data_IF_169707633284
#
_entry.id   IF_169707633284
#
_cell.length_a   1.000
_cell.length_b   1.000
_cell.length_c   1.000
_cell.angle_alpha   90.00
_cell.angle_beta   90.00
_cell.angle_gamma   90.00
#
_symmetry.space_group_name_H-M   'P 1'
#
loop_
_entity.id
_entity.type
_entity.pdbx_description
1 polymer ?
#
# COMPACT_ATOMS: atom_id res chain seq x y z
N UNK A 1 -2.42 -18.71 4.78
CA UNK A 1 -1.76 -18.03 3.51
C UNK A 1 -1.02 -17.12 3.77
N UNK A 2 0.49 -16.89 3.46
CA UNK A 2 1.34 -16.10 3.28
C UNK A 2 0.94 -14.16 3.08
N UNK A 3 1.44 -13.26 3.31
CA UNK A 3 0.83 -11.92 3.83
C UNK A 3 0.96 -11.07 2.15
N UNK A 4 2.08 -12.05 1.37
CA UNK A 4 2.47 -11.85 -0.37
C UNK A 4 1.29 -12.14 -1.16
N UNK A 5 0.39 -13.43 -0.67
CA UNK A 5 -0.87 -13.64 -1.38
C UNK A 5 -1.66 -12.66 -1.89
N UNK A 6 -1.55 -11.75 -0.92
CA UNK A 6 -2.86 -10.92 -0.97
C UNK A 6 -2.54 -8.99 -2.04
N UNK A 7 -1.21 -9.41 -2.23
CA UNK A 7 -0.33 -8.15 -2.71
C UNK A 7 -0.20 -8.76 -4.37
N UNK A 8 -0.42 -7.45 -5.12
CA UNK A 8 0.29 -7.11 -6.35
C UNK A 8 1.33 -6.01 -6.35
N UNK A 9 2.36 -6.15 -6.82
CA UNK A 9 3.68 -5.35 -7.01
C UNK A 9 3.53 -3.55 -7.24
N UNK A 10 3.94 -2.65 -6.96
CA UNK A 10 3.91 -1.63 -8.05
C UNK A 10 4.46 -1.48 -8.68
N UNK A 11 3.71 -0.64 -10.41
CA UNK A 11 4.24 -0.50 -11.59
C UNK A 11 5.88 0.33 -11.20
N UNK A 12 6.86 0.05 -11.32
CA UNK A 12 8.06 0.81 -10.98
C UNK A 12 8.52 1.61 -12.32
N UNK A 13 7.91 1.19 -13.34
CA UNK A 13 8.64 2.04 -14.84
C UNK A 13 7.40 3.08 -14.71
N UNK A 14 6.20 3.36 -14.20
CA UNK A 14 5.26 3.79 -14.19
C UNK A 14 5.46 5.10 -13.19
N UNK A 15 5.88 4.37 -11.78
CA UNK A 15 5.60 4.82 -10.29
C UNK A 15 7.04 5.92 -9.71
N UNK A 16 8.31 5.02 -10.32
CA UNK A 16 9.23 5.46 -10.08
C UNK A 16 10.20 6.59 -11.07
N UNK A 17 10.33 7.53 -11.13
CA UNK A 17 10.76 8.08 -11.93
C UNK A 17 12.05 7.83 -12.49
N UNK A 18 12.53 7.63 -13.61
CA UNK A 18 13.68 7.30 -14.28
C UNK A 18 15.09 7.89 -14.03
N UNK A 19 14.97 8.97 -13.15
CA UNK A 19 15.95 9.77 -12.23
C UNK A 19 15.80 9.21 -11.10
N UNK A 20 16.34 7.88 -10.84
CA UNK A 20 16.39 7.42 -9.82
C UNK A 20 17.96 8.16 -8.80
N UNK A 21 18.44 8.91 -9.61
CA UNK A 21 19.35 10.05 -9.07
C UNK A 21 19.39 11.05 -8.22
N UNK A 22 18.20 11.71 -8.13
CA UNK A 22 17.59 12.31 -7.32
C UNK A 22 17.47 12.13 -5.39
N UNK A 23 18.50 12.38 -5.08
CA UNK A 23 18.78 11.97 -3.51
C UNK A 23 17.54 12.37 -2.66
N UNK A 24 17.13 11.83 -1.73
CA UNK A 24 15.97 12.49 -0.74
C UNK A 24 14.76 12.79 -0.88
N UNK A 25 14.39 12.03 -2.46
CA UNK A 25 13.17 12.32 -2.20
C UNK A 25 12.26 10.35 -1.66
N UNK A 26 10.90 10.72 -1.21
CA UNK A 26 10.20 9.72 -0.32
C UNK A 26 10.35 8.41 -1.27
N UNK A 27 9.93 8.58 -2.67
CA UNK A 27 9.85 7.04 -3.21
C UNK A 27 11.52 6.46 -3.27
N UNK A 28 12.70 6.91 -3.29
CA UNK A 28 13.77 6.59 -3.41
C UNK A 28 14.42 6.35 -1.63
N UNK A 29 13.29 6.69 -0.64
CA UNK A 29 13.31 6.26 0.61
C UNK A 29 13.00 5.52 1.00
N UNK A 30 11.41 4.66 0.53
CA UNK A 30 10.78 3.73 0.46
C UNK A 30 11.22 2.35 0.49
N UNK A 31 10.82 1.38 0.99
CA UNK A 31 11.44 0.01 0.12
C UNK A 31 10.21 -0.32 -0.34
N UNK A 32 9.88 -0.14 -1.65
CA UNK A 32 8.63 -0.96 -2.33
C UNK A 32 8.78 -1.90 -2.77
N UNK A 33 7.70 -3.04 -2.83
CA UNK A 33 7.60 -3.97 -3.16
C UNK A 33 7.39 -4.32 -4.67
N UNK A 34 8.37 -4.60 -5.42
CA UNK A 34 8.55 -4.97 -7.26
C UNK A 34 8.83 -6.48 -7.44
N UNK A 35 9.83 -6.62 -7.84
CA UNK A 35 9.83 -8.25 -7.96
C UNK A 35 9.73 -9.14 -6.75
N UNK A 36 10.38 -8.29 -5.85
CA UNK A 36 10.68 -9.05 -4.54
C UNK A 36 9.94 -8.39 -3.22
N UNK A 37 8.80 -9.42 -2.66
CA UNK A 37 8.36 -8.84 -1.14
C UNK A 37 9.38 -8.69 -0.23
N UNK A 38 9.15 -7.42 0.57
CA UNK A 38 10.10 -7.15 1.69
C UNK A 38 9.97 -8.23 3.10
N UNK A 39 10.84 -8.27 3.57
CA UNK A 39 11.08 -9.46 4.72
C UNK A 39 10.77 -8.44 6.07
N UNK A 40 9.16 -8.51 6.26
CA UNK A 40 9.02 -7.59 7.38
C UNK A 40 9.60 -8.14 8.65
N UNK A 41 9.94 -8.79 9.01
CA UNK A 41 10.19 -9.34 10.21
C UNK A 41 11.80 -8.86 10.79
N UNK A 42 12.78 -9.01 9.26
CA UNK A 42 13.95 -8.40 9.37
C UNK A 42 14.32 -7.00 8.76
N UNK A 43 13.45 -6.52 8.47
CA UNK A 43 13.34 -4.80 7.64
C UNK A 43 12.53 -4.09 8.90
N UNK A 44 11.85 -4.63 9.99
CA UNK A 44 11.17 -3.97 10.96
C UNK A 44 10.60 -2.77 10.79
N UNK A 45 9.85 -1.71 9.73
CA UNK A 45 9.30 -0.78 9.52
C UNK A 45 8.34 -0.51 10.43
N UNK A 46 8.45 1.33 10.32
CA UNK A 46 7.27 1.42 11.72
C UNK A 46 6.25 1.94 11.24
N UNK A 47 6.11 1.80 9.35
CA UNK A 47 5.01 2.27 8.53
C UNK A 47 4.60 1.25 7.64
N UNK A 48 3.69 0.64 7.00
CA UNK A 48 3.66 0.13 5.78
C UNK A 48 2.47 0.50 5.50
N UNK A 49 2.85 1.12 3.77
CA UNK A 49 1.48 1.99 2.68
C UNK A 49 1.25 0.54 2.32
N UNK A 50 -0.23 0.55 2.41
CA UNK A 50 -0.92 -0.58 1.35
C UNK A 50 -1.81 0.32 0.32
N UNK A 51 -1.93 -0.08 -0.51
CA UNK A 51 -3.08 0.36 -1.82
C UNK A 51 -3.72 -0.64 -1.75
N UNK A 52 -5.69 0.06 -1.97
CA UNK A 52 -6.45 -1.53 -2.33
C UNK A 52 -7.61 -0.95 -3.68
N UNK A 53 -7.10 -1.66 -4.40
CA UNK A 53 -7.79 -1.16 -5.57
C UNK A 53 -9.40 -1.85 -5.89
N UNK A 54 -10.07 -0.83 -5.10
CA UNK A 54 -11.93 -1.47 -5.09
C UNK A 54 -12.54 -0.54 -5.16
N UNK A 55 -13.25 -0.74 -6.29
CA UNK A 55 -14.50 0.82 -6.19
C UNK A 55 -16.31 0.35 -6.52
N UNK A 56 -16.22 -0.82 -6.06
CA UNK A 56 -17.46 -1.65 -6.50
C UNK A 56 -18.57 -1.17 -5.77
N UNK A 57 -18.69 -0.14 -4.22
CA UNK A 57 -19.03 0.47 -3.81
C UNK A 57 -18.87 1.90 -4.00
N UNK A 58 -18.39 2.44 -4.65
CA UNK A 58 -17.88 3.98 -4.79
C UNK A 58 -19.14 4.19 -5.24
N UNK A 59 -20.40 4.90 -5.06
CA UNK A 59 -21.57 5.53 -5.16
C UNK A 59 -20.87 6.68 -5.47
N UNK A 60 -21.14 7.40 -6.94
CA UNK A 60 -20.42 8.52 -7.37
C UNK A 60 -19.19 8.68 -7.56
N UNK A 61 -18.08 8.20 -7.17
CA UNK A 61 -17.11 7.42 -7.35
C UNK A 61 -16.23 6.55 -8.17
N UNK A 62 -16.71 6.21 -9.14
CA UNK A 62 -16.64 5.05 -9.91
C UNK A 62 -14.66 5.35 -10.78
N UNK A 63 -14.11 4.68 -10.65
CA UNK A 63 -13.15 4.37 -10.54
C UNK A 63 -11.60 5.05 -9.89
N UNK A 64 -12.46 4.99 -8.70
CA UNK A 64 -11.27 5.38 -7.59
C UNK A 64 -10.55 4.11 -7.23
N UNK A 65 -10.44 3.10 -7.50
CA UNK A 65 -9.29 1.83 -7.75
C UNK A 65 -8.39 2.23 -8.31
N UNK A 66 -8.39 3.42 -9.28
CA UNK A 66 -7.13 3.43 -9.31
C UNK A 66 -5.94 4.44 -8.90
N UNK A 67 -6.93 5.02 -7.69
CA UNK A 67 -6.05 6.28 -6.34
C UNK A 67 -4.97 5.63 -6.30
N UNK A 68 -4.81 4.58 -5.42
CA UNK A 68 -3.35 3.75 -5.39
C UNK A 68 -2.49 4.71 -5.64
N UNK A 69 -2.03 3.70 -6.57
CA UNK A 69 -1.12 4.43 -8.10
C UNK A 69 -0.79 6.19 -7.93
N UNK A 70 -2.22 6.20 -8.04
CA UNK A 70 -2.17 8.25 -8.57
C UNK A 70 -1.79 8.48 -7.52
N UNK A 71 -1.92 8.53 -6.27
CA UNK A 71 -1.25 8.90 -4.77
C UNK A 71 0.42 8.74 -5.44
N UNK A 72 0.44 7.31 -5.26
CA UNK A 72 2.02 6.97 -5.37
C UNK A 72 2.83 8.14 -6.30
N UNK A 73 2.23 7.85 -7.75
CA UNK A 73 2.82 9.18 -8.51
C UNK A 73 3.59 10.45 -7.72
N UNK A 74 2.13 10.71 -6.56
CA UNK A 74 2.76 12.43 -6.44
C UNK A 74 3.61 12.29 -4.95
N UNK A 75 3.02 11.33 -4.06
CA UNK A 75 3.68 10.66 -2.90
C UNK A 75 5.14 10.71 -3.03
N UNK A 76 5.67 10.04 -3.91
CA UNK A 76 7.27 9.35 -4.07
C UNK A 76 8.15 10.58 -4.99
N UNK A 77 7.18 11.43 -5.30
CA UNK A 77 7.90 12.60 -5.47
C UNK A 77 8.37 13.94 -4.56
N UNK A 78 7.75 13.29 -3.55
CA UNK A 78 7.70 14.87 -2.11
C UNK A 78 9.18 14.08 -1.91
N UNK A 79 9.73 15.20 -1.12
CA UNK A 79 10.97 15.19 -0.41
C UNK A 79 10.78 14.79 0.92
N UNK A 80 12.34 14.24 1.19
CA UNK A 80 11.81 13.12 2.87
C UNK A 80 12.48 14.59 3.69
N UNK A 81 11.37 14.92 4.88
CA UNK A 81 12.12 15.51 6.05
C UNK A 81 13.61 15.04 6.60
N UNK A 82 13.61 15.46 8.23
CA UNK A 82 14.70 14.69 8.78
C UNK A 82 14.35 13.62 9.99
N UNK A 83 13.48 13.10 8.96
CA UNK A 83 12.41 12.05 9.89
C UNK A 83 12.68 9.87 9.93
N UNK A 84 13.64 9.81 10.40
CA UNK A 84 14.27 8.54 10.84
C UNK A 84 13.53 7.17 10.45
N UNK A 85 11.98 7.53 10.01
CA UNK A 85 10.57 6.61 10.19
C UNK A 85 11.13 5.89 8.87
N UNK A 86 11.22 4.11 9.13
CA UNK A 86 10.94 3.01 8.01
C UNK A 86 9.50 2.94 7.47
N UNK A 87 9.90 3.23 6.57
CA UNK A 87 8.62 2.89 5.53
C UNK A 87 8.74 1.56 4.76
N UNK A 88 7.77 0.86 4.35
CA UNK A 88 7.62 0.46 3.02
C UNK A 88 6.20 0.28 2.46
N UNK A 89 6.58 -0.04 1.20
CA UNK A 89 4.98 0.02 0.30
C UNK A 89 5.04 -1.22 0.20
N UNK A 90 3.76 -2.02 0.75
CA UNK A 90 3.65 -3.21 0.31
C UNK A 90 3.01 -3.82 -1.32
N UNK A 91 2.41 -2.64 -2.39
CA UNK A 91 1.48 -2.42 -3.22
C UNK A 91 0.43 -2.48 -2.74
N UNK A 92 -0.22 -3.17 -3.55
CA UNK A 92 -1.83 -3.16 -3.82
C UNK A 92 -2.68 -4.50 -3.22
N UNK A 93 -3.03 -4.49 -2.71
CA UNK A 93 -4.03 -5.50 -2.10
C UNK A 93 -5.11 -5.83 -3.68
N UNK A 94 -5.11 -6.83 -4.22
CA UNK A 94 -5.82 -7.88 -4.95
C UNK A 94 -7.39 -7.20 -4.91
N UNK A 95 -8.04 -7.37 -5.10
CA UNK A 95 -9.24 -6.99 -5.78
C UNK A 95 -9.95 -8.56 -5.80
N UNK A 96 -10.94 -8.82 -4.37
CA UNK A 96 -11.09 -10.40 -4.42
C UNK A 96 -12.77 -10.51 -5.41
N UNK A 97 -13.21 -12.13 -5.43
CA UNK A 97 -14.06 -12.16 -6.33
C UNK A 97 -15.21 -10.95 -5.61
N UNK A 98 -15.58 -11.33 -4.66
CA UNK A 98 -16.54 -10.47 -3.70
C UNK A 98 -16.08 -9.29 -3.46
N UNK A 99 -16.84 -8.40 -3.11
CA UNK A 99 -16.51 -7.28 -2.64
C UNK A 99 -16.07 -7.75 -1.26
N UNK A 100 -16.48 -8.55 -0.18
CA UNK A 100 -16.57 -9.04 1.14
C UNK A 100 -15.43 -9.88 1.24
N UNK A 101 -14.45 -10.43 -0.08
CA UNK A 101 -13.51 -10.96 -0.25
C UNK A 101 -12.22 -9.86 0.08
N UNK A 102 -12.39 -8.91 -0.34
CA UNK A 102 -11.40 -7.70 -0.60
C UNK A 102 -11.08 -7.36 1.04
N UNK A 103 -12.58 -7.21 1.69
CA UNK A 103 -12.84 -7.02 3.10
C UNK A 103 -11.49 -7.84 3.68
N UNK A 104 -12.23 -9.07 3.51
CA UNK A 104 -11.43 -10.11 4.53
C UNK A 104 -9.98 -9.87 4.38
N UNK A 105 -9.26 -10.10 2.55
CA UNK A 105 -8.42 -9.76 2.72
C UNK A 105 -6.94 -8.29 3.40
N UNK A 106 -8.26 -6.94 2.95
CA UNK A 106 -7.76 -6.19 3.65
C UNK A 106 -7.82 -6.31 5.71
N UNK A 107 -8.71 -6.83 5.97
CA UNK A 107 -8.63 -7.11 7.60
C UNK A 107 -7.34 -7.67 7.83
N UNK A 108 -6.96 -9.39 7.10
CA UNK A 108 -6.00 -9.80 7.90
C UNK A 108 -5.04 -9.13 7.22
N UNK A 109 -4.58 -8.40 6.16
CA UNK A 109 -3.12 -7.81 5.86
C UNK A 109 -3.23 -6.68 6.86
N UNK A 110 -3.94 -6.43 7.89
CA UNK A 110 -4.05 -5.12 8.03
C UNK A 110 -3.99 -5.50 9.87
N UNK A 111 -4.32 -7.09 10.41
CA UNK A 111 -4.45 -7.57 11.62
C UNK A 111 -3.06 -8.09 11.69
N UNK A 112 -2.34 -8.76 10.77
CA UNK A 112 -1.04 -9.01 10.84
C UNK A 112 -0.05 -7.94 10.90
N UNK A 113 -0.20 -6.77 10.23
CA UNK A 113 0.80 -5.85 10.48
C UNK A 113 0.49 -5.26 11.72
N UNK A 114 -0.32 -4.73 12.60
CA UNK A 114 -0.78 -4.13 13.62
C UNK A 114 0.06 -5.33 14.65
N UNK A 115 -0.59 -6.73 14.29
CA UNK A 115 0.92 -7.80 15.73
C UNK A 115 2.01 -7.60 15.56
N UNK A 116 2.67 -7.49 14.38
CA UNK A 116 3.81 -6.88 13.98
C UNK A 116 4.38 -5.51 14.39
N UNK A 117 3.64 -4.76 15.14
CA UNK A 117 3.89 -3.34 15.50
C UNK A 117 3.81 -2.72 14.06
N UNK A 118 3.53 -2.99 12.99
CA UNK A 118 4.03 -2.26 11.95
C UNK A 118 2.57 -1.17 11.74
N UNK A 119 2.56 0.04 11.61
CA UNK A 119 1.66 0.95 11.61
C UNK A 119 1.17 0.85 9.84
N UNK A 120 -0.27 0.40 9.56
CA UNK A 120 -0.86 0.23 8.16
C UNK A 120 -1.18 1.87 7.78
N UNK A 121 -1.00 2.21 6.76
CA UNK A 121 -1.63 3.41 5.96
C UNK A 121 -2.13 2.63 4.87
N UNK A 122 -3.10 3.04 4.25
CA UNK A 122 -4.24 2.44 3.49
C UNK A 122 -4.57 3.96 2.69
N UNK A 123 -4.05 3.77 1.56
CA UNK A 123 -4.82 4.15 0.24
C UNK A 123 -5.48 3.58 -0.68
N UNK A 124 -7.01 3.83 -0.65
CA UNK A 124 -7.72 3.22 -0.86
C UNK A 124 -8.28 3.50 -2.31
N UNK A 125 -9.34 2.93 -2.49
CA UNK A 125 -10.46 3.67 -3.68
C UNK A 125 -11.58 3.88 -2.66
N UNK A 126 -12.86 2.89 -3.04
CA UNK A 126 -13.96 3.54 -2.01
C UNK A 126 -14.17 3.62 -0.39
N UNK A 127 -15.07 4.59 0.01
CA UNK A 127 -14.81 4.43 1.72
C UNK A 127 -15.77 3.51 2.73
N UNK A 128 -15.79 2.24 1.70
CA UNK A 128 -16.12 0.92 2.66
C UNK A 128 -15.38 0.10 2.90
N UNK A 129 -14.08 0.86 2.40
CA UNK A 129 -13.18 -0.14 2.94
C UNK A 129 -12.81 0.41 4.66
N UNK A 130 -12.75 1.81 4.93
CA UNK A 130 -13.22 1.85 5.95
C UNK A 130 -13.78 1.13 6.90
N UNK A 131 -14.89 0.26 6.67
CA UNK A 131 -15.59 -0.91 7.36
C UNK A 131 -14.66 -2.18 7.44
N UNK A 132 -13.77 -2.59 6.52
CA UNK A 132 -13.04 -3.77 6.81
C UNK A 132 -11.59 -3.06 7.77
N UNK A 133 -11.05 -2.07 7.41
CA UNK A 133 -10.25 -1.73 8.45
C UNK A 133 -10.40 -1.20 9.91
N UNK A 134 -11.94 -1.00 10.46
CA UNK A 134 -12.39 -1.23 11.84
C UNK A 134 -12.38 -2.85 12.00
N UNK A 135 -12.74 -3.81 11.55
CA UNK A 135 -12.92 -5.25 11.86
C UNK A 135 -11.59 -5.82 12.19
N UNK A 136 -9.89 -5.00 11.59
CA UNK A 136 -8.97 -5.37 11.61
C UNK A 136 -8.63 -5.78 12.93
#
# INVERSE_FOLDING_TARGET
MSLIDFFTPVDTERLLPNNATIKGRLGTCVTVFTDHFPDLKTLKPDLAIIGVQEDRNASGNTGCALGPDYIREKLYHLYEGSYKTKIVDLGNIRRGETVTDTYIAVKTVLAELIKMNILPIIIGGSQDLTYAQYLA
#
